data_IF_262660522448
#
_entry.id   IF_262660522448
#
_cell.length_a   1.000
_cell.length_b   1.000
_cell.length_c   1.000
_cell.angle_alpha   90.00
_cell.angle_beta   90.00
_cell.angle_gamma   90.00
#
_symmetry.space_group_name_H-M   'P 1'
#
loop_
_entity.id
_entity.type
_entity.pdbx_description
1 polymer ?
#
# COMPACT_ATOMS: atom_id res chain seq x y z
N UNK A 1 39.65 0.50 22.83
CA UNK A 1 38.28 -0.53 23.13
C UNK A 1 37.14 0.03 23.07
N UNK A 2 36.94 1.34 23.15
CA UNK A 2 35.49 2.35 23.52
C UNK A 2 34.73 2.21 22.01
N UNK A 3 35.62 2.08 20.48
CA UNK A 3 35.29 2.22 19.43
C UNK A 3 34.51 0.39 19.18
N UNK A 4 35.32 -0.07 19.74
CA UNK A 4 34.80 -1.25 19.10
C UNK A 4 33.31 -2.00 19.50
N UNK A 5 33.00 -1.53 20.49
CA UNK A 5 31.51 -1.33 21.69
C UNK A 5 30.65 -0.63 20.88
N UNK A 6 31.28 0.96 20.68
CA UNK A 6 29.77 1.61 19.67
C UNK A 6 29.70 0.92 18.74
N UNK A 7 30.48 0.31 17.46
CA UNK A 7 29.86 -0.45 16.56
C UNK A 7 29.16 -1.53 16.42
N UNK A 8 29.77 -2.25 17.61
CA UNK A 8 28.94 -3.52 18.01
C UNK A 8 27.31 -3.22 18.27
N UNK A 9 27.16 -2.07 19.23
CA UNK A 9 25.93 -1.24 19.42
C UNK A 9 25.21 -0.59 18.29
N UNK A 10 25.87 -0.07 17.32
CA UNK A 10 25.56 0.09 16.03
C UNK A 10 24.62 -1.03 15.14
N UNK A 11 25.26 -1.96 15.00
CA UNK A 11 25.21 -2.90 14.66
C UNK A 11 23.69 -3.72 14.90
N UNK A 12 23.88 -3.76 16.23
CA UNK A 12 22.47 -4.55 16.98
C UNK A 12 21.53 -3.61 16.93
N UNK A 13 21.61 -2.43 16.92
CA UNK A 13 20.63 -1.29 16.56
C UNK A 13 19.95 -0.89 15.37
N UNK A 14 21.09 -1.24 14.00
CA UNK A 14 20.60 -1.74 12.83
C UNK A 14 19.79 -2.76 12.70
N UNK A 15 20.52 -4.05 13.07
CA UNK A 15 19.45 -5.14 12.77
C UNK A 15 18.52 -5.03 13.63
N UNK A 16 17.93 -4.38 14.41
CA UNK A 16 16.48 -4.28 15.43
C UNK A 16 15.87 -3.47 14.39
N UNK A 17 16.78 -2.40 14.06
CA UNK A 17 15.48 -1.49 12.86
C UNK A 17 15.43 -2.37 12.07
N UNK A 18 16.20 -2.87 11.53
CA UNK A 18 15.90 -4.02 10.39
C UNK A 18 14.70 -4.81 10.43
N UNK A 19 14.92 -5.54 11.50
CA UNK A 19 14.01 -6.84 12.15
C UNK A 19 12.01 -5.96 12.05
N UNK A 20 12.45 -4.78 12.29
CA UNK A 20 11.18 -3.80 13.24
C UNK A 20 10.85 -3.34 11.95
N UNK A 21 11.33 -3.00 10.73
CA UNK A 21 10.84 -2.95 9.04
C UNK A 21 9.90 -3.57 8.78
N UNK A 22 10.75 -4.73 8.85
CA UNK A 22 9.73 -6.09 8.83
C UNK A 22 8.05 -6.26 8.77
N UNK A 23 8.34 -6.40 10.25
CA UNK A 23 6.86 -6.13 11.23
C UNK A 23 6.11 -4.92 10.52
N UNK A 24 6.33 -3.93 10.31
CA UNK A 24 6.11 -2.83 10.50
C UNK A 24 4.98 -2.70 8.96
N UNK A 25 5.42 -3.14 7.96
CA UNK A 25 4.48 -3.31 6.87
C UNK A 25 2.85 -4.38 6.62
N UNK A 26 2.33 -3.71 6.04
CA UNK A 26 1.40 -4.56 5.93
C UNK A 26 1.44 -6.02 4.63
N UNK A 27 0.83 -6.92 5.39
CA UNK A 27 0.67 -8.00 4.66
C UNK A 27 -0.34 -7.74 3.08
N UNK A 28 0.53 -8.17 2.28
CA UNK A 28 -0.39 -8.38 0.65
C UNK A 28 -1.05 -9.25 1.12
N UNK A 29 -2.35 -8.65 0.94
CA UNK A 29 -3.86 -9.26 0.64
C UNK A 29 -4.88 -9.23 -0.50
N UNK A 30 -5.97 -10.05 -0.55
CA UNK A 30 -6.71 -9.95 -1.71
C UNK A 30 -7.99 -9.01 -1.43
N UNK A 31 -8.54 -7.89 -2.81
CA UNK A 31 -9.64 -7.01 -2.39
C UNK A 31 -10.64 -8.01 -1.54
N UNK A 32 -10.71 -9.33 -1.63
CA UNK A 32 -11.93 -9.69 -1.81
C UNK A 32 -11.46 -9.83 -0.04
N UNK A 33 -10.67 -9.75 0.72
CA UNK A 33 -10.25 -10.53 1.94
C UNK A 33 -10.24 -8.50 2.60
N UNK A 34 -9.90 -7.81 1.78
CA UNK A 34 -9.52 -6.34 2.02
C UNK A 34 -11.12 -5.92 2.91
N UNK A 35 -12.56 -6.72 1.86
CA UNK A 35 -13.64 -6.16 2.63
C UNK A 35 -14.12 -6.65 3.64
N UNK A 36 -13.25 -7.77 3.80
CA UNK A 36 -14.09 -8.73 5.32
C UNK A 36 -12.81 -7.67 6.91
N UNK A 37 -11.64 -6.92 6.46
CA UNK A 37 -11.31 -6.38 7.40
C UNK A 37 -12.27 -4.94 8.15
N UNK A 38 -11.51 -4.68 9.12
CA UNK A 38 -11.75 -4.03 10.16
C UNK A 38 -11.66 -3.01 9.73
N UNK A 39 -13.08 -1.42 9.95
CA UNK A 39 -11.96 0.22 10.11
C UNK A 39 -10.94 0.58 10.20
N UNK A 40 -10.50 1.50 9.90
CA UNK A 40 -9.00 1.91 10.55
C UNK A 40 -7.53 0.78 10.35
N UNK A 41 -7.63 -0.58 9.82
CA UNK A 41 -6.99 -1.54 9.36
C UNK A 41 -6.30 -0.70 8.02
N UNK A 42 -5.09 -1.36 8.17
CA UNK A 42 -3.69 -1.23 7.43
C UNK A 42 -4.00 -2.08 6.46
N UNK A 43 -4.02 -2.05 5.05
CA UNK A 43 -3.95 -2.97 3.88
C UNK A 43 -2.77 -2.88 3.10
N UNK A 44 -2.06 -3.57 2.62
CA UNK A 44 -1.79 -3.49 1.12
C UNK A 44 -2.58 -4.25 0.23
N UNK A 45 -3.09 -4.00 -1.09
CA UNK A 45 -3.50 -4.72 -2.32
C UNK A 45 -2.64 -4.80 -3.08
N UNK A 46 -2.58 -5.46 -4.12
CA UNK A 46 -2.16 -5.36 -5.66
C UNK A 46 -3.75 -5.67 -6.76
N UNK A 47 -3.33 -4.63 -8.05
CA UNK A 47 -4.19 -4.75 -8.93
C UNK A 47 -4.53 -4.14 -9.94
N UNK A 48 -5.28 -4.01 -10.66
CA UNK A 48 -5.05 -3.20 -12.16
C UNK A 48 -5.92 -2.22 -12.17
N UNK A 49 -5.82 -0.94 -12.45
CA UNK A 49 -6.78 0.51 -12.11
C UNK A 49 -7.41 0.05 -12.84
N UNK A 50 -8.53 0.09 -12.91
CA UNK A 50 -10.28 0.22 -13.71
C UNK A 50 -10.66 1.67 -14.38
N UNK A 51 -10.98 2.04 -13.33
CA UNK A 51 -11.24 3.40 -13.06
C UNK A 51 -10.48 4.54 -12.70
N UNK A 52 -9.80 5.83 -12.97
CA UNK A 52 -9.14 6.88 -12.59
C UNK A 52 -9.99 7.59 -12.71
N UNK A 53 -10.33 8.72 -11.34
CA UNK A 53 -11.07 10.30 -12.05
C UNK A 53 -9.89 11.05 -10.77
N UNK A 54 -9.03 11.87 -11.37
CA UNK A 54 -8.40 13.04 -11.03
C UNK A 54 -8.90 14.77 -10.50
N UNK A 55 -8.99 15.21 -9.45
CA UNK A 55 -9.52 16.15 -9.41
C UNK A 55 -8.29 16.96 -8.13
N UNK A 56 -9.02 17.38 -7.42
CA UNK A 56 -8.10 18.36 -6.25
C UNK A 56 -7.58 16.94 -5.12
N UNK A 57 -8.12 15.88 -5.67
CA UNK A 57 -8.41 14.33 -4.95
C UNK A 57 -7.90 13.34 -6.10
N UNK A 58 -7.61 12.10 -5.83
CA UNK A 58 -8.02 11.10 -6.41
C UNK A 58 -8.67 9.79 -5.94
N UNK A 59 -9.48 9.33 -6.76
CA UNK A 59 -10.88 8.35 -6.89
C UNK A 59 -9.75 7.20 -7.79
N UNK A 60 -10.11 6.28 -7.11
CA UNK A 60 -9.66 4.90 -8.31
C UNK A 60 -10.38 3.54 -7.86
N UNK A 61 -10.36 3.17 -8.98
CA UNK A 61 -11.39 1.58 -8.78
C UNK A 61 -10.26 0.46 -9.06
N UNK A 62 -9.32 -0.42 -7.91
CA UNK A 62 -8.67 -1.28 -8.47
C UNK A 62 -9.35 -2.68 -8.19
N UNK A 63 -8.96 -3.74 -9.57
CA UNK A 63 -9.71 -5.05 -9.12
C UNK A 63 -8.31 -5.90 -9.32
N UNK A 64 -8.34 -6.92 -8.85
CA UNK A 64 -7.77 -8.05 -8.92
C UNK A 64 -8.68 -9.21 -9.33
N UNK A 65 -8.01 -10.09 -9.14
CA UNK A 65 -8.87 -11.69 -9.75
C UNK A 65 -9.90 -12.06 -9.14
N UNK A 66 -9.56 -11.33 -7.80
CA UNK A 66 -11.02 -12.14 -6.77
C UNK A 66 -12.45 -10.84 -6.98
N UNK A 67 -12.20 -9.60 -6.64
CA UNK A 67 -12.96 -8.15 -6.88
C UNK A 67 -12.19 -7.27 -6.78
N UNK A 68 -13.00 -6.06 -6.78
CA UNK A 68 -12.84 -4.68 -7.08
C UNK A 68 -13.34 -4.19 -5.62
N UNK A 69 -12.11 -2.93 -5.51
CA UNK A 69 -12.50 -1.91 -4.43
C UNK A 69 -12.26 -0.42 -5.01
N UNK A 70 -12.48 0.72 -4.45
CA UNK A 70 -12.50 1.91 -4.61
C UNK A 70 -11.21 2.29 -3.64
N UNK A 71 -10.41 2.80 -3.91
CA UNK A 71 -9.66 3.68 -3.48
C UNK A 71 -9.36 4.89 -3.66
N UNK A 72 -9.12 5.86 -2.18
CA UNK A 72 -9.38 7.43 -2.32
C UNK A 72 -8.03 8.09 -1.86
N UNK A 73 -6.93 8.89 -2.65
CA UNK A 73 -6.16 10.00 -1.81
C UNK A 73 -6.80 11.05 -2.46
N UNK A 74 -6.07 11.99 -0.83
CA UNK A 74 -6.72 13.49 -0.92
C UNK A 74 -6.06 14.32 -1.62
N UNK A 75 -4.53 13.68 -1.75
CA UNK A 75 -3.62 14.37 -2.92
C UNK A 75 -3.54 13.68 -4.19
N UNK A 76 -3.73 14.73 -5.13
CA UNK A 76 -4.25 13.64 -6.60
C UNK A 76 -2.66 13.38 -7.19
N UNK A 77 -2.81 12.15 -7.45
CA UNK A 77 -2.08 11.43 -7.73
C UNK A 77 -1.62 11.22 -9.34
N UNK A 78 -0.98 11.38 -10.37
CA UNK A 78 -0.73 11.50 -11.24
C UNK A 78 0.01 10.63 -11.98
N UNK A 79 1.02 9.42 -11.06
CA UNK A 79 1.84 8.84 -11.95
C UNK A 79 1.27 7.56 -12.39
N UNK A 80 0.51 7.21 -12.23
CA UNK A 80 0.08 5.80 -12.86
C UNK A 80 -1.44 5.81 -13.52
N UNK A 81 -1.54 5.32 -14.55
CA UNK A 81 -3.13 5.31 -15.67
C UNK A 81 -3.61 4.63 -15.35
N UNK A 82 -4.63 4.14 -15.87
CA UNK A 82 -5.50 3.05 -16.70
C UNK A 82 -5.32 1.76 -16.62
N UNK A 83 -5.43 0.82 -16.66
CA UNK A 83 -4.80 -0.35 -17.04
C UNK A 83 -3.33 -0.91 -15.96
N UNK A 84 -2.83 0.04 -15.75
CA UNK A 84 -1.77 -0.24 -14.86
C UNK A 84 -1.65 -1.23 -13.34
N UNK A 85 -0.67 -2.00 -13.53
CA UNK A 85 -0.74 -2.55 -12.01
C UNK A 85 0.10 -2.18 -11.38
N UNK A 86 -0.75 -1.72 -10.34
CA UNK A 86 -0.63 -1.27 -8.61
C UNK A 86 -0.43 -1.66 -8.03
N UNK A 87 0.20 -1.11 -6.57
CA UNK A 87 0.34 -1.77 -5.01
C UNK A 87 -0.03 -0.23 -4.63
N UNK A 88 -1.06 -0.39 -3.65
CA UNK A 88 -1.69 0.15 -3.18
C UNK A 88 -1.45 -0.05 -1.43
N UNK A 89 -0.93 0.96 -0.85
CA UNK A 89 -0.77 0.66 0.77
C UNK A 89 -1.62 1.79 1.08
N UNK A 90 -2.41 1.32 2.15
CA UNK A 90 -3.45 2.12 2.62
C UNK A 90 -4.70 2.40 3.68
N UNK A 91 -5.54 2.70 4.65
CA UNK A 91 -6.36 2.09 5.65
C UNK A 91 -7.72 1.85 5.02
N UNK A 92 -8.20 1.20 5.30
CA UNK A 92 -9.86 1.12 5.52
C UNK A 92 -10.72 2.38 5.74
N UNK A 93 -11.47 2.72 5.61
CA UNK A 93 -12.13 3.58 5.67
C UNK A 93 -13.87 3.25 5.51
N UNK A 94 -14.54 4.34 5.97
CA UNK A 94 -16.01 4.07 5.59
C UNK A 94 -17.07 5.68 5.09
N UNK A 95 -16.81 5.13 3.64
CA UNK A 95 -17.61 6.16 3.17
C UNK A 95 -18.44 6.12 1.98
N UNK A 96 -19.69 5.72 2.45
CA UNK A 96 -21.01 5.26 1.67
C UNK A 96 -20.87 3.56 1.94
N UNK A 97 -19.64 3.27 1.29
CA UNK A 97 -19.31 1.99 1.10
C UNK A 97 -17.64 1.56 1.79
N UNK A 98 -17.27 0.43 1.89
CA UNK A 98 -15.89 0.48 2.32
C UNK A 98 -14.77 0.65 0.94
N UNK A 99 -13.71 2.04 1.66
CA UNK A 99 -12.83 1.61 0.57
C UNK A 99 -11.60 2.11 1.62
N UNK A 100 -10.76 2.09 0.51
CA UNK A 100 -9.20 2.08 1.28
C UNK A 100 -9.04 3.56 1.01
N UNK A 101 -8.22 4.29 1.82
CA UNK A 101 -7.51 5.82 2.25
C UNK A 101 -6.49 5.41 1.74
N UNK A 102 -5.56 5.96 0.94
CA UNK A 102 -4.40 5.42 -0.15
C UNK A 102 -3.16 6.47 0.73
N UNK A 103 -2.99 5.61 1.42
CA UNK A 103 -1.10 6.65 1.77
C UNK A 103 -0.06 6.33 1.02
N UNK A 104 -0.12 5.12 0.05
CA UNK A 104 1.12 4.80 -0.66
C UNK A 104 0.78 4.34 -2.13
N UNK A 105 0.86 4.48 -3.32
CA UNK A 105 0.59 3.63 -4.42
C UNK A 105 2.30 3.49 -5.64
N UNK A 106 2.41 2.38 -5.56
CA UNK A 106 3.64 1.92 -6.35
C UNK A 106 3.05 1.39 -7.64
N UNK A 107 3.81 1.74 -9.07
CA UNK A 107 3.41 0.72 -10.05
C UNK A 107 4.48 -0.51 -10.10
N UNK A 108 3.90 -1.34 -10.66
CA UNK A 108 4.51 -2.47 -10.81
C UNK A 108 4.49 -3.06 -12.27
N UNK A 109 5.66 -2.48 -12.90
CA UNK A 109 6.01 -2.75 -14.20
C UNK A 109 5.85 -4.32 -14.34
N UNK A 110 4.73 -5.32 -14.82
CA UNK A 110 5.34 -5.96 -15.67
C UNK A 110 6.87 -6.09 -16.44
N UNK A 111 7.17 -7.34 -15.71
CA UNK A 111 8.32 -7.73 -16.81
C UNK A 111 8.08 -8.23 -18.00
N UNK A 112 7.91 -7.34 -18.95
CA UNK A 112 7.56 -7.79 -20.57
C UNK A 112 9.11 -8.89 -20.76
N UNK A 113 9.03 -10.11 -20.72
CA UNK A 113 10.21 -10.80 -20.91
C UNK A 113 10.30 -10.88 -22.31
#
# INVERSE_FOLDING_TARGET
MKTNVAIIFSLIFLFILFLLSKFLEPKLISIEETKKKSYGEWVKIRGYVKLKKTYNFTLVKVCDNTDCIFAFSKTPITNFNLDDYVEIIGKINKYKEKLISIEEVRILKLKNG
#
